data_IF_015648951185
#
_entry.id   IF_015648951185
#
_cell.length_a   1.000
_cell.length_b   1.000
_cell.length_c   1.000
_cell.angle_alpha   90.00
_cell.angle_beta   90.00
_cell.angle_gamma   90.00
#
_symmetry.space_group_name_H-M   'P 1'
#
loop_
_entity.id
_entity.type
_entity.pdbx_description
1 polymer ?
#
# COMPACT_ATOMS: atom_id res chain seq x y z
N UNK A 1 -1.63 15.33 -5.06
CA UNK A 1 -1.42 14.43 -6.12
C UNK A 1 -1.81 15.83 -7.06
N UNK A 2 -1.78 15.96 -8.25
CA UNK A 2 -2.26 16.46 -9.55
C UNK A 2 -2.60 15.15 -10.78
N UNK A 3 -3.32 14.65 -10.24
CA UNK A 3 -3.84 13.17 -11.41
C UNK A 3 -3.88 13.44 -12.69
N UNK A 4 -3.59 13.62 -13.69
CA UNK A 4 -4.42 13.69 -14.95
C UNK A 4 -5.88 13.03 -15.24
N UNK A 5 -5.56 11.88 -14.75
CA UNK A 5 -7.10 11.19 -15.19
C UNK A 5 -8.07 11.99 -14.68
N UNK A 6 -9.39 11.64 -15.54
CA UNK A 6 -10.36 11.82 -15.14
C UNK A 6 -11.30 10.88 -14.26
N UNK A 7 -10.90 9.62 -14.27
CA UNK A 7 -11.94 7.96 -13.86
C UNK A 7 -11.55 8.64 -11.81
N UNK A 8 -12.64 8.43 -11.27
CA UNK A 8 -13.07 8.58 -9.90
C UNK A 8 -12.63 7.46 -9.41
N UNK A 9 -13.06 6.11 -10.15
CA UNK A 9 -12.00 4.73 -9.42
C UNK A 9 -10.79 4.51 -9.51
N UNK A 10 -10.20 5.38 -10.11
CA UNK A 10 -8.89 4.83 -10.21
C UNK A 10 -8.39 6.36 -9.22
N UNK A 11 -8.51 7.24 -8.69
CA UNK A 11 -8.51 8.50 -8.14
C UNK A 11 -8.69 7.89 -6.44
N UNK A 12 -9.64 6.82 -6.45
CA UNK A 12 -10.06 6.23 -5.29
C UNK A 12 -9.14 4.84 -5.20
N UNK A 13 -8.70 4.60 -5.62
CA UNK A 13 -7.65 3.44 -5.22
C UNK A 13 -6.12 3.99 -5.40
N UNK A 14 -5.81 5.42 -6.22
CA UNK A 14 -4.68 5.89 -5.58
C UNK A 14 -4.80 6.12 -3.94
N UNK A 15 -5.81 6.54 -3.79
CA UNK A 15 -5.88 7.63 -2.46
C UNK A 15 -5.98 6.52 -1.20
N UNK A 16 -6.67 5.82 -1.38
CA UNK A 16 -6.65 4.48 -0.35
C UNK A 16 -5.51 3.71 -0.48
N UNK A 17 -4.94 3.52 -1.69
CA UNK A 17 -3.28 2.55 -1.60
C UNK A 17 -2.33 3.90 -0.35
N UNK A 18 -2.68 5.09 -1.14
CA UNK A 18 -1.46 6.12 -0.61
C UNK A 18 -1.58 6.20 1.03
N UNK A 19 -2.70 5.65 1.37
CA UNK A 19 -3.05 5.74 3.10
C UNK A 19 -2.58 4.57 3.50
N UNK A 20 -2.86 3.32 2.83
CA UNK A 20 -1.94 1.95 3.39
C UNK A 20 -0.31 2.17 3.66
N UNK A 21 0.33 2.63 2.47
CA UNK A 21 1.46 2.95 2.31
C UNK A 21 1.94 3.66 3.03
N UNK A 22 1.45 4.88 3.61
CA UNK A 22 2.05 6.46 3.94
C UNK A 22 1.93 5.31 5.97
N UNK A 23 1.26 4.42 6.30
CA UNK A 23 1.17 3.76 7.63
C UNK A 23 1.89 2.81 7.82
N UNK A 24 2.93 2.31 6.72
CA UNK A 24 3.56 0.96 7.06
C UNK A 24 5.07 2.06 7.70
N UNK A 25 5.54 1.09 9.02
CA UNK A 25 6.14 1.52 9.56
C UNK A 25 7.89 0.97 9.22
N UNK A 26 9.01 1.60 9.31
CA UNK A 26 10.07 1.10 8.87
C UNK A 26 10.53 -0.51 9.66
N UNK A 27 10.27 -0.14 10.78
CA UNK A 27 10.51 -1.37 11.84
C UNK A 27 9.62 -1.64 13.06
N UNK A 28 9.11 -3.08 13.09
CA UNK A 28 8.26 -3.71 13.56
C UNK A 28 8.24 -2.96 14.87
N UNK A 29 7.44 -3.80 16.01
CA UNK A 29 7.22 -2.75 17.37
C UNK A 29 8.05 -3.36 18.32
N UNK A 30 8.81 -4.28 18.22
CA UNK A 30 10.24 -5.18 18.73
C UNK A 30 11.47 -4.00 17.91
N UNK A 31 11.40 -3.19 17.11
CA UNK A 31 12.27 -2.37 16.70
C UNK A 31 13.43 -3.56 15.63
N UNK A 32 12.78 -4.29 15.17
CA UNK A 32 13.26 -4.68 14.07
C UNK A 32 13.20 -4.64 12.80
N UNK A 33 13.35 -4.88 11.87
CA UNK A 33 13.31 -4.30 10.29
C UNK A 33 12.29 -5.05 10.05
N UNK A 34 11.12 -4.33 9.43
CA UNK A 34 9.71 -5.00 9.03
C UNK A 34 9.72 -6.05 8.36
N UNK A 35 10.31 -6.31 7.09
CA UNK A 35 11.01 -6.71 6.06
C UNK A 35 11.11 -7.97 6.89
N UNK A 36 11.86 -8.54 8.13
CA UNK A 36 12.17 -9.88 8.88
C UNK A 36 11.11 -10.30 9.90
N UNK A 37 10.26 -9.43 9.89
CA UNK A 37 8.88 -9.34 10.58
C UNK A 37 8.04 -9.81 10.28
N UNK A 38 7.29 -11.04 10.53
CA UNK A 38 5.74 -11.57 10.63
C UNK A 38 4.65 -10.27 9.91
N UNK A 39 4.86 -9.44 10.81
CA UNK A 39 3.97 -8.20 10.48
C UNK A 39 3.76 -7.80 9.09
N UNK A 40 4.99 -7.88 8.20
CA UNK A 40 5.06 -7.68 6.70
C UNK A 40 3.89 -8.10 5.70
N UNK A 41 3.83 -9.48 6.62
CA UNK A 41 2.47 -10.08 5.51
C UNK A 41 1.10 -9.02 5.99
N UNK A 42 0.85 -8.94 6.92
CA UNK A 42 0.10 -8.05 7.69
C UNK A 42 -0.50 -6.96 6.28
N UNK A 43 0.85 -6.09 6.15
CA UNK A 43 0.63 -4.72 5.44
C UNK A 43 0.45 -5.52 4.04
N UNK A 44 1.28 -6.49 3.52
CA UNK A 44 0.49 -6.67 1.92
C UNK A 44 -0.60 -6.98 2.07
N UNK A 45 -1.15 -8.03 2.95
CA UNK A 45 -2.62 -8.18 3.12
C UNK A 45 -3.60 -7.18 2.90
N UNK A 46 -3.66 -6.33 3.80
CA UNK A 46 -4.23 -5.10 3.73
C UNK A 46 -4.56 -4.41 2.26
N UNK A 47 -3.25 -4.37 1.39
CA UNK A 47 -3.13 -3.69 0.37
C UNK A 47 -4.11 -4.88 -0.81
N UNK A 48 -3.49 -6.49 -0.63
CA UNK A 48 -4.07 -7.26 -1.23
C UNK A 48 -5.78 -7.53 -1.32
N UNK A 49 -6.10 -7.25 0.34
CA UNK A 49 -7.54 -7.30 0.40
C UNK A 49 -8.73 -6.24 0.23
N UNK A 50 -8.02 -5.44 -0.18
CA UNK A 50 -8.34 -3.83 -0.18
C UNK A 50 -9.95 -3.89 -1.22
N UNK A 51 -10.86 -3.22 -0.46
CA UNK A 51 -11.71 -3.53 -1.46
C UNK A 51 -12.94 -2.44 -1.65
N UNK A 52 -13.42 -1.70 -2.82
CA UNK A 52 -13.28 -0.88 -3.37
C UNK A 52 -14.70 -0.96 -4.15
N UNK A 53 -15.80 -0.06 -3.88
CA UNK A 53 -17.21 -0.14 -4.69
C UNK A 53 -17.34 0.89 -5.33
N UNK A 54 -17.64 0.47 -6.86
CA UNK A 54 -17.42 1.41 -8.05
C UNK A 54 -18.83 2.36 -7.99
N UNK A 55 -19.26 3.01 -9.06
CA UNK A 55 -20.16 3.93 -9.04
C UNK A 55 -21.44 3.13 -9.28
N UNK A 56 -21.24 1.84 -10.06
CA UNK A 56 -22.40 0.85 -9.85
C UNK A 56 -22.20 0.14 -9.12
N UNK A 57 -21.94 0.21 -7.76
CA UNK A 57 -22.24 -0.62 -6.67
C UNK A 57 -21.34 -2.26 -6.93
N UNK A 58 -20.56 -2.51 -7.49
CA UNK A 58 -19.78 -3.68 -7.74
C UNK A 58 -18.42 -3.64 -7.22
N UNK A 59 -18.08 -4.42 -5.89
CA UNK A 59 -17.24 -4.49 -5.24
C UNK A 59 -15.96 -5.18 -6.34
N UNK A 60 -14.89 -4.09 -6.47
CA UNK A 60 -13.54 -4.72 -7.22
C UNK A 60 -12.15 -4.69 -5.81
N UNK A 61 -11.71 -5.81 -6.46
CA UNK A 61 -9.92 -6.29 -5.89
C UNK A 61 -9.01 -5.83 -6.92
N UNK A 62 -8.22 -4.56 -6.63
CA UNK A 62 -7.92 -3.22 -7.43
C UNK A 62 -6.26 -4.42 -7.27
N UNK A 63 -5.61 -4.94 -6.75
CA UNK A 63 -4.38 -5.46 -6.48
C UNK A 63 -4.32 -6.97 -6.35
N UNK A 64 -3.68 -7.50 -7.23
CA UNK A 64 -3.16 -9.18 -6.72
C UNK A 64 -1.74 -9.17 -5.63
N UNK A 65 -1.92 -10.15 -5.11
CA UNK A 65 -0.63 -10.40 -4.37
C UNK A 65 1.02 -9.78 -4.61
N UNK A 66 0.85 -10.52 -5.94
CA UNK A 66 2.56 -9.99 -6.47
C UNK A 66 2.54 -8.06 -6.48
N UNK A 67 1.40 -7.47 -6.96
CA UNK A 67 1.55 -6.27 -6.94
C UNK A 67 1.08 -5.88 -5.92
N UNK A 68 1.00 -6.02 -4.63
CA UNK A 68 0.75 -5.70 -3.49
C UNK A 68 2.23 -5.90 -2.53
N UNK A 69 2.27 -7.01 -2.27
CA UNK A 69 3.91 -7.27 -2.12
C UNK A 69 5.27 -6.02 -2.95
N UNK A 70 5.22 -5.56 -4.04
CA UNK A 70 6.15 -4.90 -4.53
C UNK A 70 5.68 -3.63 -4.18
N UNK A 71 4.73 -3.47 -4.04
CA UNK A 71 3.97 -1.67 -3.43
C UNK A 71 4.71 -1.83 -1.97
N UNK A 72 5.08 -2.74 -0.98
CA UNK A 72 5.37 -2.63 -0.21
C UNK A 72 6.36 -2.46 0.44
N UNK A 73 7.04 -3.50 -0.34
CA UNK A 73 8.68 -3.62 -0.26
C UNK A 73 9.50 -1.96 -1.26
N UNK A 74 8.71 -1.47 -2.14
CA UNK A 74 8.89 -0.01 -2.45
C UNK A 74 9.01 1.00 -1.85
N UNK A 75 7.66 1.08 -1.10
CA UNK A 75 7.79 1.74 0.29
C UNK A 75 8.38 2.02 1.54
N UNK A 76 9.26 0.84 1.80
CA UNK A 76 9.87 0.11 2.50
C UNK A 76 11.46 0.80 2.34
N UNK A 77 11.58 0.75 0.93
CA UNK A 77 13.22 0.97 0.90
C UNK A 77 12.99 2.18 0.45
N UNK A 78 12.09 3.12 0.05
CA UNK A 78 12.13 4.56 -0.60
C UNK A 78 12.44 5.56 0.80
N UNK A 79 11.26 4.87 1.77
CA UNK A 79 11.25 5.50 3.51
C UNK A 79 12.95 5.16 4.03
N UNK A 80 13.38 4.17 3.47
CA UNK A 80 15.14 3.82 4.15
C UNK A 80 16.20 4.97 3.48
N UNK A 81 15.82 4.93 1.99
CA UNK A 81 16.81 6.10 1.84
C UNK A 81 16.12 7.23 2.15
N UNK A 82 15.13 7.77 2.27
CA UNK A 82 14.86 9.35 2.66
C UNK A 82 15.09 9.39 4.48
N UNK A 83 15.26 8.42 4.83
CA UNK A 83 15.64 8.23 6.58
C UNK A 83 17.35 8.56 6.46
N UNK A 84 18.19 8.02 5.74
CA UNK A 84 19.57 7.97 5.65
C UNK A 84 20.42 9.25 4.60
N UNK A 85 18.95 10.30 4.95
CA UNK A 85 18.85 11.96 4.43
C UNK A 85 19.76 12.88 5.20
#
# INVERSE_FOLDING_TARGET
>A
MNLKSKSTLFHTIIERVDQQLAGIPLNDSEGAPLEDSTDLDMHIDAIKEMKITNAKGDVIHPFSTAVATQLVYDELTERREQSNE
#
